data_IF_266681355931
#
_entry.id   IF_266681355931
#
_cell.length_a   1.000
_cell.length_b   1.000
_cell.length_c   1.000
_cell.angle_alpha   90.00
_cell.angle_beta   90.00
_cell.angle_gamma   90.00
#
_symmetry.space_group_name_H-M   'P 1'
#
loop_
_entity.id
_entity.type
_entity.pdbx_description
1 polymer ?
#
# COMPACT_ATOMS: atom_id res chain seq x y z
N UNK A 1 32.02 15.45 -3.45
CA UNK A 1 31.05 14.01 -3.18
C UNK A 1 29.47 14.76 -2.77
N UNK A 2 29.08 14.47 -3.32
CA UNK A 2 27.56 14.88 -3.36
C UNK A 2 26.46 13.96 -2.57
N UNK A 3 26.40 14.39 -1.11
CA UNK A 3 25.25 13.85 -0.83
C UNK A 3 24.11 14.39 -0.31
N UNK A 4 23.09 13.81 -1.25
CA UNK A 4 21.35 14.11 -1.36
C UNK A 4 20.57 13.33 0.31
N UNK A 5 20.61 14.52 0.88
CA UNK A 5 19.96 13.83 1.99
C UNK A 5 18.55 14.05 2.23
N UNK A 6 17.82 12.75 1.71
CA UNK A 6 16.31 12.68 1.66
C UNK A 6 15.28 13.33 2.86
N UNK A 7 14.32 13.69 2.58
CA UNK A 7 13.09 14.53 3.24
C UNK A 7 12.88 13.84 4.70
N UNK A 8 13.55 12.70 5.18
CA UNK A 8 13.65 12.00 6.40
C UNK A 8 15.01 12.00 7.19
N UNK A 9 15.91 12.62 6.54
CA UNK A 9 17.03 12.78 6.92
C UNK A 9 17.78 11.26 6.51
N UNK A 10 17.58 10.52 6.15
CA UNK A 10 18.38 9.46 5.89
C UNK A 10 18.95 9.48 4.47
N UNK A 11 20.25 8.89 4.39
CA UNK A 11 21.20 9.07 3.61
C UNK A 11 20.96 7.42 2.79
N UNK A 12 19.72 6.82 1.70
CA UNK A 12 19.90 5.91 1.31
C UNK A 12 20.96 5.35 0.70
N UNK A 13 22.00 4.30 1.32
CA UNK A 13 22.91 3.48 1.13
C UNK A 13 23.08 2.65 -0.56
N UNK A 14 21.25 2.85 -1.36
CA UNK A 14 20.69 2.25 -2.28
C UNK A 14 21.68 3.28 -3.65
N UNK A 15 21.51 2.26 -4.48
CA UNK A 15 22.01 3.42 -5.65
C UNK A 15 21.15 3.94 -6.45
N UNK A 16 21.42 5.48 -6.93
CA UNK A 16 20.73 6.49 -6.79
C UNK A 16 19.19 6.21 -8.27
N UNK A 17 19.87 5.34 -8.94
CA UNK A 17 18.97 4.60 -10.00
C UNK A 17 17.64 3.68 -9.53
N UNK A 18 17.76 3.55 -8.39
CA UNK A 18 16.87 2.53 -7.99
C UNK A 18 16.14 3.28 -7.14
N UNK A 19 16.21 4.21 -6.28
CA UNK A 19 15.28 5.26 -6.02
C UNK A 19 14.69 6.25 -7.00
N UNK A 20 15.36 6.43 -8.10
CA UNK A 20 14.30 6.96 -9.26
C UNK A 20 13.70 6.17 -9.42
N UNK A 21 14.07 4.47 -9.90
CA UNK A 21 12.86 3.79 -10.64
C UNK A 21 11.97 3.33 -9.59
N UNK A 22 12.47 3.31 -8.69
CA UNK A 22 11.26 3.38 -7.49
C UNK A 22 10.30 4.59 -7.37
N UNK A 23 10.76 6.07 -7.43
CA UNK A 23 9.86 6.97 -7.49
C UNK A 23 9.14 6.98 -8.93
N UNK A 24 8.99 6.53 -10.01
CA UNK A 24 8.77 6.35 -11.19
C UNK A 24 7.81 5.88 -11.42
N UNK A 25 8.37 3.78 -10.82
CA UNK A 25 7.13 3.21 -10.45
C UNK A 25 5.47 3.63 -9.77
N UNK A 26 6.22 4.01 -8.47
CA UNK A 26 5.23 4.16 -7.38
C UNK A 26 4.38 5.53 -8.16
N UNK A 27 4.56 6.55 -9.09
CA UNK A 27 4.12 7.52 -9.89
C UNK A 27 3.21 7.12 -10.70
N UNK A 28 3.88 6.27 -11.18
CA UNK A 28 2.94 5.42 -12.83
C UNK A 28 1.74 4.49 -12.14
N UNK A 29 2.21 3.77 -10.97
CA UNK A 29 0.92 2.89 -10.74
C UNK A 29 0.03 4.27 -9.59
N UNK A 30 0.10 4.77 -8.97
CA UNK A 30 -0.87 6.47 -8.60
C UNK A 30 -1.54 6.68 -9.79
N UNK A 31 -0.79 7.07 -10.91
CA UNK A 31 -1.89 7.27 -12.32
C UNK A 31 -2.55 6.63 -12.64
N UNK A 32 -2.59 5.33 -12.56
CA UNK A 32 -3.05 4.03 -12.96
C UNK A 32 -4.38 3.67 -11.98
N UNK A 33 -4.43 3.74 -10.69
CA UNK A 33 -5.40 4.17 -10.02
C UNK A 33 -5.80 4.83 -10.14
N UNK A 34 -5.21 6.26 -10.57
CA UNK A 34 -6.17 7.47 -10.50
C UNK A 34 -6.94 7.23 -11.54
N UNK A 35 -6.81 7.03 -13.05
CA UNK A 35 -7.41 6.72 -14.18
C UNK A 35 -8.89 5.78 -14.10
N UNK A 36 -8.32 4.33 -13.42
CA UNK A 36 -9.05 3.33 -13.03
C UNK A 36 -10.52 3.95 -12.34
N UNK A 37 -10.05 4.63 -10.95
CA UNK A 37 -10.98 5.72 -10.54
C UNK A 37 -11.82 6.58 -11.11
N UNK A 38 -11.05 7.39 -11.85
CA UNK A 38 -12.57 8.30 -12.82
C UNK A 38 -13.04 7.61 -13.58
N UNK A 39 -12.51 6.57 -14.75
CA UNK A 39 -13.57 5.66 -15.57
C UNK A 39 -14.87 5.27 -14.93
N UNK A 40 -14.73 4.98 -13.15
CA UNK A 40 -15.88 4.39 -12.47
C UNK A 40 -16.41 5.37 -11.66
N UNK A 41 -15.89 6.70 -11.74
CA UNK A 41 -16.54 7.65 -10.84
C UNK A 41 -17.82 7.62 -10.62
N UNK A 42 -18.55 7.23 -12.07
CA UNK A 42 -19.94 7.86 -12.29
C UNK A 42 -20.89 6.18 -11.99
N UNK A 43 -20.58 5.33 -11.78
CA UNK A 43 -20.64 3.89 -11.96
C UNK A 43 -21.13 3.78 -10.30
N UNK A 44 -22.22 4.20 -10.06
CA UNK A 44 -22.96 3.38 -9.00
C UNK A 44 -24.21 2.56 -8.29
N UNK A 45 -24.40 1.66 -7.28
CA UNK A 45 -24.39 0.72 -7.47
C UNK A 45 -26.19 1.26 -6.84
N UNK A 46 -27.33 0.29 -6.67
CA UNK A 46 -28.90 0.61 -6.79
C UNK A 46 -29.09 1.19 -5.54
N UNK A 47 -27.96 1.43 -4.81
CA UNK A 47 -28.41 2.58 -3.70
C UNK A 47 -27.64 3.59 -3.43
N UNK A 48 -27.07 3.78 -4.59
CA UNK A 48 -26.53 5.22 -4.80
C UNK A 48 -24.63 5.38 -4.44
N UNK A 49 -24.32 4.27 -4.14
CA UNK A 49 -22.88 4.36 -3.56
C UNK A 49 -22.12 4.15 -4.61
N UNK A 50 -20.62 4.66 -4.91
CA UNK A 50 -20.09 4.21 -5.63
C UNK A 50 -19.17 2.79 -5.96
N UNK A 51 -19.25 2.07 -7.01
CA UNK A 51 -19.18 1.00 -7.38
C UNK A 51 -17.42 0.65 -6.18
N UNK A 52 -16.73 1.42 -6.79
CA UNK A 52 -15.26 1.29 -6.55
C UNK A 52 -14.33 2.86 -5.50
N UNK A 53 -13.91 2.51 -4.56
CA UNK A 53 -13.17 3.55 -3.40
C UNK A 53 -11.63 3.08 -3.34
N UNK A 54 -11.08 4.34 -3.11
CA UNK A 54 -9.88 3.87 -2.73
C UNK A 54 -9.76 3.65 -1.08
N UNK A 55 -9.12 2.59 -0.78
CA UNK A 55 -8.97 2.04 0.50
C UNK A 55 -7.66 2.47 1.32
N UNK A 56 -7.37 3.87 0.78
CA UNK A 56 -6.07 4.72 1.14
C UNK A 56 -5.16 3.98 1.81
N UNK A 57 -4.43 4.49 2.26
CA UNK A 57 -2.94 3.68 2.40
C UNK A 57 -2.69 3.06 3.96
N UNK A 58 -3.35 2.06 4.31
CA UNK A 58 -3.38 1.19 5.76
C UNK A 58 -2.09 1.07 6.26
N UNK A 59 -2.41 1.01 7.52
CA UNK A 59 -0.92 0.32 8.82
C UNK A 59 -0.86 -0.60 8.00
N UNK A 60 0.76 -1.11 8.25
CA UNK A 60 0.94 -2.57 7.90
C UNK A 60 0.19 -3.65 8.88
N UNK A 61 -1.10 -4.24 8.55
CA UNK A 61 -1.52 -5.36 9.58
C UNK A 61 -0.02 -5.85 10.29
N UNK A 62 0.05 -5.67 12.10
CA UNK A 62 0.63 -6.66 11.85
C UNK A 62 -0.02 -8.63 11.59
N UNK A 63 1.33 -9.01 11.05
CA UNK A 63 0.88 -10.41 10.94
C UNK A 63 -0.03 -11.55 12.25
N UNK A 64 -1.04 -11.59 11.77
CA UNK A 64 -1.29 -12.52 13.41
C UNK A 64 -0.31 -13.82 13.42
N UNK A 65 0.06 -13.61 14.54
CA UNK A 65 0.57 -14.15 15.12
C UNK A 65 0.15 -16.32 14.88
N UNK A 66 0.94 -16.78 14.50
CA UNK A 66 0.09 -18.07 14.38
C UNK A 66 -0.15 -18.53 15.58
N UNK A 67 -1.86 -18.92 15.67
CA UNK A 67 -2.33 -19.32 16.43
C UNK A 67 -1.23 -20.61 17.17
N UNK A 68 -1.05 -20.30 18.65
CA UNK A 68 -0.86 -21.45 19.66
C UNK A 68 -1.56 -22.33 19.25
N UNK A 69 -0.85 -24.06 18.82
CA UNK A 69 -1.28 -24.83 18.77
C UNK A 69 -2.68 -25.36 19.66
N UNK A 70 -3.91 -25.35 19.42
CA UNK A 70 -5.09 -25.85 19.84
C UNK A 70 -4.72 -27.06 21.17
N UNK A 71 -4.26 -26.64 22.35
CA UNK A 71 -3.57 -28.09 22.97
C UNK A 71 -5.68 -28.30 23.65
N UNK A 72 -5.61 -29.59 23.43
CA UNK A 72 -7.08 -30.30 23.26
C UNK A 72 -7.15 -30.15 24.77
N UNK A 73 -7.78 -29.33 25.37
CA UNK A 73 -8.47 -29.64 26.67
C UNK A 73 -8.69 -31.08 26.81
N UNK A 74 -8.00 -31.60 27.96
CA UNK A 74 -8.66 -33.15 28.31
C UNK A 74 -10.08 -33.01 29.40
N UNK A 75 -10.97 -33.79 28.52
CA UNK A 75 -13.06 -33.62 28.58
C UNK A 75 -12.61 -34.38 29.90
N UNK A 76 -12.87 -33.84 31.32
CA UNK A 76 -13.14 -34.10 32.58
C UNK A 76 -14.96 -33.98 32.61
#
# INVERSE_FOLDING_TARGET
MLSVVNADGTTSNGSLIDEIVRCMLAAALEAEVNAYMAELADQRDGQGRRLVVSNGCHHPRNSPQPPEPFRSRPRV
#
